data_IF_941919550006
#
_entry.id   IF_941919550006
#
_cell.length_a   1.000
_cell.length_b   1.000
_cell.length_c   1.000
_cell.angle_alpha   90.00
_cell.angle_beta   90.00
_cell.angle_gamma   90.00
#
_symmetry.space_group_name_H-M   'P 1'
#
loop_
_entity.id
_entity.type
_entity.pdbx_description
1 polymer ?
#
# COMPACT_ATOMS: atom_id res chain seq x y z
N UNK A 1 17.08 -27.67 11.63
CA UNK A 1 18.13 -26.43 11.04
C UNK A 1 16.66 -25.46 12.30
N UNK A 2 17.52 -25.22 13.13
CA UNK A 2 16.82 -24.07 14.12
C UNK A 2 17.16 -22.96 13.59
N UNK A 3 16.22 -22.16 13.38
CA UNK A 3 16.68 -20.57 12.73
C UNK A 3 17.35 -19.86 14.35
N UNK A 4 18.01 -19.40 13.86
CA UNK A 4 18.70 -18.47 14.84
C UNK A 4 18.27 -17.07 15.07
N UNK A 5 17.26 -16.73 15.37
CA UNK A 5 16.63 -15.19 15.75
C UNK A 5 17.80 -14.62 16.45
N UNK A 6 18.60 -13.72 15.78
CA UNK A 6 19.25 -12.68 16.35
C UNK A 6 18.91 -12.20 18.09
N UNK A 7 19.81 -12.31 19.07
CA UNK A 7 19.00 -11.61 20.48
C UNK A 7 19.14 -10.21 20.40
N UNK A 8 17.87 -10.17 20.55
CA UNK A 8 17.04 -9.00 20.86
C UNK A 8 17.78 -8.23 22.24
N UNK A 9 18.66 -7.30 21.53
CA UNK A 9 19.46 -6.71 22.77
C UNK A 9 18.38 -5.92 23.35
N UNK A 10 18.49 -6.43 24.77
CA UNK A 10 16.68 -5.88 25.22
C UNK A 10 17.44 -4.61 26.01
N UNK A 11 16.30 -3.59 25.28
CA UNK A 11 16.59 -1.92 25.64
C UNK A 11 16.24 -2.15 27.36
N UNK A 12 17.24 -1.53 28.13
CA UNK A 12 17.59 -1.49 29.80
C UNK A 12 16.10 -0.73 30.04
N UNK A 13 15.31 0.18 29.29
CA UNK A 13 14.50 0.73 29.76
C UNK A 13 12.63 -0.06 29.69
N UNK A 14 12.46 -1.12 29.38
CA UNK A 14 11.79 -2.33 29.98
C UNK A 14 10.31 -2.34 29.96
N UNK A 15 9.93 -1.08 28.75
CA UNK A 15 8.30 -0.80 28.57
C UNK A 15 8.55 -0.57 27.58
N UNK A 16 7.50 -0.92 26.30
CA UNK A 16 6.88 -0.57 25.00
C UNK A 16 7.62 -0.91 23.91
N UNK A 17 7.99 -1.72 23.84
CA UNK A 17 8.36 -2.93 22.67
C UNK A 17 6.98 -4.11 22.28
N UNK A 18 7.46 -4.75 23.41
CA UNK A 18 6.50 -6.15 22.88
C UNK A 18 4.68 -5.48 23.01
N UNK A 19 4.30 -4.57 23.80
CA UNK A 19 2.96 -4.16 23.52
C UNK A 19 2.41 -3.74 22.35
N UNK A 20 3.20 -2.65 21.81
CA UNK A 20 3.19 -2.19 20.71
C UNK A 20 3.31 -2.96 19.42
N UNK A 21 4.52 -3.75 19.30
CA UNK A 21 4.67 -4.81 18.58
C UNK A 21 3.38 -6.10 18.47
N UNK A 22 2.72 -6.31 19.70
CA UNK A 22 1.69 -7.48 19.87
C UNK A 22 0.32 -6.94 18.61
N UNK A 23 0.52 -5.28 18.99
CA UNK A 23 -0.57 -5.07 18.91
C UNK A 23 -0.78 -4.49 16.82
N UNK A 24 0.82 -4.38 16.62
CA UNK A 24 1.16 -3.96 15.29
C UNK A 24 1.27 -5.25 14.44
N UNK A 25 0.97 -6.27 15.21
CA UNK A 25 1.41 -7.71 14.39
C UNK A 25 -0.22 -8.03 14.16
N UNK A 26 -1.53 -7.64 15.18
CA UNK A 26 -2.51 -7.85 15.18
C UNK A 26 -3.54 -6.75 13.93
N UNK A 27 -3.19 -5.44 13.98
CA UNK A 27 -2.88 -4.75 12.93
C UNK A 27 -2.62 -5.22 11.40
N UNK A 28 -1.40 -5.61 11.57
CA UNK A 28 -1.16 -6.26 10.04
C UNK A 28 -1.60 -7.47 9.57
N UNK A 29 -2.06 -8.59 10.31
CA UNK A 29 -2.86 -9.33 9.92
C UNK A 29 -4.19 -8.84 9.43
N UNK A 30 -4.87 -7.77 9.29
CA UNK A 30 -6.17 -7.51 8.85
C UNK A 30 -6.33 -7.13 7.82
N UNK A 31 -6.66 -8.34 6.96
CA UNK A 31 -7.64 -8.06 5.12
C UNK A 31 -9.20 -8.18 5.41
N UNK A 32 -9.66 -6.65 4.90
CA UNK A 32 -11.25 -5.97 4.88
C UNK A 32 -11.26 -6.99 4.23
N UNK A 33 -12.60 -7.33 3.74
CA UNK A 33 -13.40 -8.03 2.54
C UNK A 33 -13.47 -7.66 1.76
N UNK A 34 -13.19 -6.14 1.65
CA UNK A 34 -13.32 -5.65 0.29
C UNK A 34 -11.98 -4.60 0.28
N UNK A 35 -11.20 -4.37 -0.89
CA UNK A 35 -10.09 -3.62 -1.00
C UNK A 35 -10.39 -2.47 -1.42
N UNK A 36 -10.06 -1.27 -1.02
CA UNK A 36 -10.49 0.31 -1.34
C UNK A 36 -9.59 0.51 -2.40
N UNK A 37 -8.67 -0.19 -3.15
CA UNK A 37 -8.01 -0.19 -4.33
C UNK A 37 -8.15 -1.37 -5.59
N UNK A 38 -9.42 -1.88 -5.21
CA UNK A 38 -10.42 -3.00 -6.35
C UNK A 38 -11.90 -2.07 -6.87
N UNK A 39 -11.38 -1.12 -7.31
CA UNK A 39 -12.51 -0.04 -8.12
C UNK A 39 -12.95 -0.38 -9.98
N UNK A 40 -13.50 -0.75 -10.46
CA UNK A 40 -13.81 -0.68 -11.43
C UNK A 40 -13.43 0.59 -12.75
N UNK A 41 -12.69 1.57 -11.90
CA UNK A 41 -12.44 2.72 -12.68
C UNK A 41 -11.45 3.33 -12.01
N UNK A 42 -10.46 3.19 -12.81
CA UNK A 42 -9.29 3.96 -12.42
C UNK A 42 -8.91 5.53 -13.25
N UNK A 43 -9.17 6.72 -12.48
CA UNK A 43 -9.21 8.00 -13.11
C UNK A 43 -7.71 8.56 -13.52
N UNK A 44 -7.55 8.39 -14.23
CA UNK A 44 -6.17 8.96 -14.54
C UNK A 44 -5.76 10.58 -15.40
N UNK A 45 -4.97 10.95 -15.34
CA UNK A 45 -4.41 12.78 -15.94
C UNK A 45 -4.18 12.30 -17.37
N UNK A 46 -4.40 13.00 -18.12
CA UNK A 46 -3.49 12.67 -19.42
C UNK A 46 -1.91 12.62 -19.80
N UNK A 47 -1.55 12.98 -18.99
CA UNK A 47 0.26 13.04 -18.97
C UNK A 47 0.53 11.43 -18.35
N UNK A 48 -0.18 10.74 -17.69
CA UNK A 48 0.15 9.25 -16.91
C UNK A 48 -0.20 8.22 -17.71
N UNK A 49 -1.47 8.83 -18.80
CA UNK A 49 -1.94 7.62 -20.02
C UNK A 49 -0.90 7.49 -20.63
N UNK A 50 0.20 9.31 -21.17
CA UNK A 50 1.06 8.78 -21.97
C UNK A 50 2.10 8.07 -21.42
N UNK A 51 2.56 8.30 -20.16
CA UNK A 51 3.80 7.55 -19.61
C UNK A 51 3.12 6.03 -19.62
N UNK A 52 1.79 5.14 -19.48
CA UNK A 52 1.54 4.30 -19.35
C UNK A 52 1.65 3.20 -20.70
N UNK A 53 1.40 4.30 -21.97
CA UNK A 53 1.37 4.38 -23.13
C UNK A 53 3.01 3.88 -23.51
N UNK A 54 4.06 4.46 -22.95
CA UNK A 54 5.19 4.53 -23.27
C UNK A 54 5.96 2.93 -22.41
N UNK A 55 5.46 2.49 -21.48
CA UNK A 55 5.67 1.69 -21.12
C UNK A 55 5.08 0.56 -21.71
N UNK A 56 4.55 0.41 -22.55
CA UNK A 56 3.90 -0.59 -23.48
C UNK A 56 2.38 -1.14 -22.01
N UNK A 57 1.49 -0.30 -21.39
CA UNK A 57 0.72 -0.55 -20.65
C UNK A 57 -0.56 0.93 -21.07
N UNK A 58 -1.04 0.47 -21.71
CA UNK A 58 -1.72 1.52 -22.44
C UNK A 58 -3.30 0.84 -22.70
N UNK A 59 -3.35 -0.31 -23.12
CA UNK A 59 -4.61 -1.00 -22.89
C UNK A 59 -4.88 -1.41 -21.58
N UNK A 60 -4.89 -0.91 -20.31
CA UNK A 60 -5.52 -1.37 -18.90
C UNK A 60 -7.09 -1.24 -19.26
N UNK A 61 -7.84 -2.39 -18.72
CA UNK A 61 -8.95 -1.97 -18.93
C UNK A 61 -9.64 -0.97 -17.26
N UNK A 62 -10.51 -0.19 -17.38
CA UNK A 62 -11.03 0.82 -16.52
C UNK A 62 -10.13 1.84 -16.33
N UNK A 63 -8.97 2.19 -16.95
CA UNK A 63 -8.86 3.50 -17.14
C UNK A 63 -9.50 4.18 -17.58
N UNK A 64 -9.91 5.36 -17.10
CA UNK A 64 -10.86 6.71 -17.35
C UNK A 64 -9.92 7.67 -17.48
N UNK A 65 -10.03 8.43 -18.38
CA UNK A 65 -9.34 10.14 -18.43
C UNK A 65 -10.09 10.74 -17.58
N UNK A 66 -9.54 11.68 -16.78
CA UNK A 66 -10.17 12.97 -16.34
C UNK A 66 -9.40 13.96 -15.94
N UNK A 67 -10.05 15.34 -16.67
CA UNK A 67 -9.60 16.88 -16.36
C UNK A 67 -9.58 17.34 -15.66
N UNK A 68 -8.78 17.72 -15.19
CA UNK A 68 -8.18 18.94 -14.15
C UNK A 68 -9.27 19.65 -13.68
N UNK A 69 -9.96 19.64 -12.49
CA UNK A 69 -10.75 20.62 -11.55
C UNK A 69 -10.26 21.90 -11.90
N UNK A 70 -10.43 22.84 -12.43
CA UNK A 70 -10.48 23.91 -12.03
C UNK A 70 -10.88 24.77 -10.76
N UNK A 71 -9.95 24.64 -9.88
CA UNK A 71 -10.86 25.64 -8.12
C UNK A 71 -11.50 27.05 -8.87
N UNK A 72 -12.50 27.64 -8.96
CA UNK A 72 -12.51 28.65 -9.03
C UNK A 72 -11.88 29.79 -8.10
#
# INVERSE_FOLDING_TARGET
MRVFYPSHEADPEGTCSWDLDEERKRSMDFVPEVCAIKTDQIEVDKKTIDMLSALGMGDIPGIVKVEPVLFP
#
